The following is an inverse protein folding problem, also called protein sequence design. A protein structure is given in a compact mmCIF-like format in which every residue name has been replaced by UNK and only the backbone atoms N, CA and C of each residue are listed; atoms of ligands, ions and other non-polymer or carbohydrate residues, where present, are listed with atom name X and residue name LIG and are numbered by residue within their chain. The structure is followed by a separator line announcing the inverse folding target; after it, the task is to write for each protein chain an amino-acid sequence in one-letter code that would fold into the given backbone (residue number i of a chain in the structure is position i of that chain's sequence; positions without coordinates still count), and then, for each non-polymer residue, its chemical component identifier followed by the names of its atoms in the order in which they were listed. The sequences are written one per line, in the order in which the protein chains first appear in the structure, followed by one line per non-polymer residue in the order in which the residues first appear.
data_IF_975270957835
#
_entry.id   IF_975270957835
#
_cell.length_a   1.000
_cell.length_b   1.000
_cell.length_c   1.000
_cell.angle_alpha   90.00
_cell.angle_beta   90.00
_cell.angle_gamma   90.00
#
_symmetry.space_group_name_H-M   'P 1'
#
loop_
_entity.id
_entity.type
_entity.pdbx_description
1 polymer ?
#
# COMPACT_ATOMS: atom_id res chain seq x y z
N UNK A 1 26.15 -18.40 20.12
CA UNK A 1 26.16 -17.19 19.68
C UNK A 1 25.26 -16.72 18.50
N UNK A 2 24.31 -16.16 18.41
CA UNK A 2 23.02 -15.88 17.21
C UNK A 2 23.69 -14.26 17.16
N UNK A 3 24.59 -14.26 16.06
CA UNK A 3 24.83 -13.02 15.17
C UNK A 3 23.34 -12.15 15.28
N UNK A 4 23.03 -11.24 16.27
CA UNK A 4 22.48 -10.37 15.95
C UNK A 4 22.38 -9.63 14.47
N UNK A 5 21.82 -10.41 13.90
CA UNK A 5 21.73 -9.68 12.26
C UNK A 5 20.98 -8.08 12.06
N UNK A 6 22.27 -6.74 11.88
CA UNK A 6 21.87 -5.75 11.88
C UNK A 6 20.93 -5.10 10.64
N UNK A 7 20.03 -4.51 10.87
CA UNK A 7 18.85 -3.86 10.26
C UNK A 7 19.98 -3.14 9.15
N UNK A 8 19.77 -3.25 7.69
CA UNK A 8 20.22 -2.85 6.56
C UNK A 8 18.80 -1.98 5.93
N UNK A 9 19.02 -0.37 5.47
CA UNK A 9 18.10 0.06 4.52
C UNK A 9 19.19 0.49 3.73
N UNK A 10 18.33 0.03 2.14
CA UNK A 10 19.11 0.66 0.69
C UNK A 10 17.94 0.82 -0.11
N UNK A 11 18.87 2.00 -0.64
CA UNK A 11 18.38 2.56 -1.73
C UNK A 11 17.96 1.88 -2.70
N UNK A 12 17.00 1.69 -3.67
CA UNK A 12 16.84 -0.13 -4.64
C UNK A 12 16.10 1.16 -6.08
N UNK A 13 16.07 2.29 -5.94
CA UNK A 13 14.96 3.42 -7.32
C UNK A 13 15.68 4.67 -7.18
N UNK A 14 15.65 4.95 -8.38
CA UNK A 14 15.53 6.25 -8.36
C UNK A 14 14.38 7.35 -8.12
N UNK A 15 14.37 8.46 -7.37
CA UNK A 15 13.27 8.68 -6.67
C UNK A 15 11.86 9.19 -7.98
N UNK A 16 10.73 8.99 -6.93
CA UNK A 16 9.46 9.33 -7.86
C UNK A 16 8.87 10.15 -7.07
N UNK A 17 7.58 10.88 -7.69
CA UNK A 17 7.17 11.82 -7.03
C UNK A 17 6.17 10.92 -5.51
N UNK A 18 5.38 10.50 -5.93
CA UNK A 18 4.45 9.73 -4.42
C UNK A 18 4.71 8.27 -4.80
N UNK A 19 5.91 7.30 -4.62
CA UNK A 19 5.64 6.16 -4.78
C UNK A 19 5.02 5.27 -3.76
N UNK A 20 4.05 4.26 -4.25
CA UNK A 20 2.87 3.57 -3.60
C UNK A 20 2.80 2.52 -3.23
N UNK A 21 1.79 1.48 -2.82
CA UNK A 21 0.94 0.38 -3.33
C UNK A 21 1.80 -0.57 -3.91
N UNK A 22 3.21 -1.02 -2.93
CA UNK A 22 4.38 -2.20 -3.21
C UNK A 22 3.22 -3.54 -3.03
N UNK A 23 3.97 -4.13 -4.01
CA UNK A 23 3.17 -5.82 -4.24
C UNK A 23 4.40 -6.45 -4.59
N UNK A 24 4.36 -7.56 -4.11
CA UNK A 24 5.86 -8.54 -4.47
C UNK A 24 5.15 -9.68 -5.39
N UNK A 25 5.76 -9.88 -6.37
CA UNK A 25 5.32 -11.01 -7.23
C UNK A 25 6.35 -12.05 -6.70
N UNK A 26 5.82 -13.49 -6.63
CA UNK A 26 6.61 -14.56 -6.05
C UNK A 26 7.38 -15.09 -7.11
N UNK A 27 6.16 -15.38 -8.40
CA UNK A 27 6.58 -16.21 -9.64
C UNK A 27 7.79 -15.73 -10.37
N UNK A 28 7.62 -14.05 -10.32
CA UNK A 28 8.31 -13.21 -11.41
C UNK A 28 9.42 -12.74 -10.20
N UNK A 29 9.71 -12.51 -9.01
CA UNK A 29 10.72 -12.20 -8.29
C UNK A 29 10.96 -10.68 -8.31
N UNK A 30 9.65 -10.38 -8.34
CA UNK A 30 9.61 -8.73 -9.02
C UNK A 30 8.72 -8.09 -7.95
N UNK A 31 8.87 -6.95 -7.41
CA UNK A 31 8.61 -5.37 -6.77
C UNK A 31 7.83 -5.22 -7.63
N UNK A 32 6.42 -5.05 -7.62
CA UNK A 32 5.42 -3.75 -8.39
C UNK A 32 5.03 -2.57 -7.87
N UNK A 33 4.97 -1.36 -8.06
CA UNK A 33 4.43 -0.43 -7.35
C UNK A 33 4.16 0.94 -8.25
N UNK A 34 3.48 1.58 -7.94
CA UNK A 34 2.87 3.28 -8.63
C UNK A 34 3.36 4.51 -8.11
N UNK A 35 3.62 5.81 -9.18
CA UNK A 35 3.65 6.68 -8.55
C UNK A 35 2.32 7.57 -9.15
N UNK A 36 2.29 7.01 -7.93
CA UNK A 36 0.33 8.20 -8.11
C UNK A 36 0.37 9.38 -8.94
N UNK A 37 1.20 10.54 -8.62
CA UNK A 37 1.05 11.77 -8.87
C UNK A 37 2.28 11.94 -10.41
N UNK A 38 3.19 10.63 -10.90
CA UNK A 38 3.40 11.09 -12.14
C UNK A 38 2.58 9.84 -13.17
N UNK A 39 1.86 9.35 -12.85
CA UNK A 39 0.59 8.51 -13.16
C UNK A 39 1.33 7.35 -13.92
N UNK A 40 2.18 6.44 -12.63
CA UNK A 40 2.88 5.72 -13.62
C UNK A 40 3.13 4.33 -12.65
N UNK A 41 3.26 2.91 -13.36
CA UNK A 41 3.56 1.96 -12.67
C UNK A 41 4.63 0.82 -13.16
N UNK A 42 5.31 0.51 -11.97
CA UNK A 42 6.73 0.39 -11.75
C UNK A 42 6.75 -1.03 -11.51
N UNK A 43 7.99 -1.63 -12.09
CA UNK A 43 8.84 -3.24 -11.71
C UNK A 43 9.91 -3.23 -11.58
N UNK A 44 10.65 -3.51 -10.15
CA UNK A 44 11.95 -3.73 -10.30
C UNK A 44 12.25 -5.14 -9.80
N UNK A 45 13.23 -5.74 -10.24
CA UNK A 45 13.62 -6.98 -10.33
C UNK A 45 14.92 -6.89 -9.01
N UNK A 46 15.15 -7.57 -8.45
CA UNK A 46 16.55 -7.21 -7.17
C UNK A 46 17.28 -7.88 -7.61
N UNK A 47 17.09 -8.99 -8.47
CA UNK A 47 18.39 -10.22 -8.53
C UNK A 47 18.86 -9.14 -10.12
N UNK A 48 18.89 -8.47 -10.74
CA UNK A 48 19.11 -7.72 -12.00
C UNK A 48 19.68 -6.15 -11.41
N UNK A 49 18.78 -5.63 -10.33
CA UNK A 49 19.00 -4.54 -10.02
C UNK A 49 17.65 -3.19 -11.33
N UNK A 50 17.15 -4.11 -12.06
CA UNK A 50 16.19 -3.59 -13.37
C UNK A 50 15.23 -3.04 -12.98
N UNK A 51 15.13 -1.36 -13.09
CA UNK A 51 13.81 -0.84 -13.10
C UNK A 51 13.37 -0.20 -14.15
N UNK A 52 12.05 -1.08 -14.13
CA UNK A 52 11.21 -0.07 -15.56
C UNK A 52 9.88 0.39 -15.33
N UNK A 53 8.94 1.16 -16.35
CA UNK A 53 8.01 2.04 -15.58
C UNK A 53 6.87 2.42 -16.95
N UNK A 54 5.91 1.76 -16.81
CA UNK A 54 4.81 2.76 -17.93
C UNK A 54 3.64 3.72 -17.45
N UNK A 55 3.41 4.55 -18.62
CA UNK A 55 2.27 5.75 -18.17
C UNK A 55 0.95 5.13 -18.32
N UNK A 56 0.27 5.70 -16.83
CA UNK A 56 -1.11 5.45 -17.45
C UNK A 56 -1.93 6.42 -17.59
N UNK A 57 -3.20 6.33 -18.11
CA UNK A 57 -3.98 7.89 -18.46
C UNK A 57 -4.77 8.29 -16.95
N UNK A 58 -4.04 8.57 -16.23
CA UNK A 58 -4.74 9.28 -14.84
C UNK A 58 -4.14 8.80 -13.21
N UNK A 59 -4.16 9.37 -12.60
CA UNK A 59 -3.66 8.70 -10.92
C UNK A 59 -3.73 7.36 -10.58
N UNK A 60 -2.71 6.69 -10.62
CA UNK A 60 -3.01 5.17 -9.97
C UNK A 60 -2.81 5.19 -8.56
N UNK A 61 -3.21 4.73 -7.40
CA UNK A 61 -3.63 4.34 -6.82
C UNK A 61 -2.90 3.53 -5.93
N UNK A 62 -2.57 1.92 -6.57
CA UNK A 62 -2.57 0.91 -6.49
C UNK A 62 -2.70 -0.17 -7.82
N UNK A 63 -1.58 -1.55 -7.44
CA UNK A 63 -1.88 -2.21 -8.41
C UNK A 63 -1.62 -3.61 -7.93
N UNK A 64 -2.32 -4.53 -8.41
CA UNK A 64 -1.92 -5.59 -7.83
C UNK A 64 -2.07 -6.74 -9.06
N UNK A 65 -1.15 -7.38 -8.85
CA UNK A 65 -1.34 -8.72 -10.18
C UNK A 65 -2.53 -9.30 -10.35
N UNK A 66 -3.33 -9.79 -11.52
CA UNK A 66 -4.40 -10.85 -11.73
C UNK A 66 -3.84 -12.17 -11.96
N UNK A 67 -4.52 -13.19 -11.12
CA UNK A 67 -4.26 -14.18 -10.91
C UNK A 67 -4.17 -14.94 -11.73
N UNK A 68 -3.44 -16.20 -11.92
CA UNK A 68 -3.11 -17.37 -13.48
C UNK A 68 -2.76 -16.69 -14.19
N UNK A 69 -2.51 -14.87 -14.71
CA UNK A 69 -1.58 -14.27 -15.79
C UNK A 69 -0.39 -13.85 -14.92
N UNK A 70 0.29 -13.44 -16.23
CA UNK A 70 1.87 -12.93 -15.94
C UNK A 70 2.02 -11.25 -16.28
N UNK A 71 1.16 -10.64 -17.11
CA UNK A 71 0.79 -9.15 -17.55
C UNK A 71 -0.14 -8.39 -17.37
N UNK A 72 -1.16 -9.25 -16.67
CA UNK A 72 -2.04 -8.24 -16.23
C UNK A 72 -2.19 -7.94 -14.71
N UNK A 73 -3.27 -6.67 -14.90
CA UNK A 73 -2.76 -6.26 -13.59
C UNK A 73 -3.96 -5.48 -13.12
N UNK A 74 -4.68 -5.35 -12.13
CA UNK A 74 -6.13 -4.75 -11.87
C UNK A 74 -5.03 -3.45 -11.05
N UNK A 75 -6.01 -2.11 -11.56
CA UNK A 75 -5.07 -1.18 -10.89
C UNK A 75 -6.35 0.04 -10.54
N UNK A 76 -5.88 0.55 -9.94
CA UNK A 76 -7.01 1.88 -9.20
C UNK A 76 -6.24 3.12 -10.24
N UNK A 77 -7.31 3.68 -11.13
CA UNK A 77 -6.95 4.79 -11.93
C UNK A 77 -8.19 5.67 -11.76
N UNK A 78 -7.68 7.00 -11.12
CA UNK A 78 -8.78 7.88 -10.36
C UNK A 78 -9.97 7.04 -9.68
N UNK A 79 -11.02 7.10 -10.08
CA UNK A 79 -12.69 6.05 -9.83
C UNK A 79 -12.69 4.69 -10.37
N UNK A 80 -11.25 4.69 -11.29
CA UNK A 80 -12.02 3.36 -11.59
C UNK A 80 -10.77 2.17 -11.37
N UNK A 81 -11.63 1.05 -11.56
CA UNK A 81 -10.93 -0.47 -11.37
C UNK A 81 -10.95 -0.84 -12.43
N UNK A 82 -9.70 -0.73 -13.08
CA UNK A 82 -9.21 -1.14 -14.65
C UNK A 82 -8.31 -2.57 -14.40
N UNK A 83 -8.23 -3.52 -15.88
CA UNK A 83 -7.88 -4.41 -16.13
C UNK A 83 -6.75 -3.84 -16.97
N UNK A 84 -5.49 -3.58 -16.32
CA UNK A 84 -4.27 -3.12 -17.74
C UNK A 84 -3.39 -4.73 -18.00
N UNK A 85 -2.72 -4.44 -19.05
CA UNK A 85 -1.72 -5.11 -19.64
C UNK A 85 -0.79 -4.77 -19.94
N UNK A 86 0.76 -5.10 -19.32
CA UNK A 86 1.82 -4.52 -19.43
C UNK A 86 2.96 -5.77 -19.02
N UNK A 87 4.11 -6.09 -20.00
CA UNK A 87 4.94 -7.15 -20.13
C UNK A 87 6.20 -6.55 -18.75
N UNK A 88 5.86 -5.43 -18.57
CA UNK A 88 7.24 -4.82 -17.45
C UNK A 88 8.29 -4.82 -18.39
N UNK A 89 8.59 -4.47 -19.23
CA UNK A 89 9.82 -4.40 -20.14
C UNK A 89 9.83 -2.45 -20.62
N UNK A 90 10.86 -2.21 -20.42
CA UNK A 90 11.73 -1.29 -20.69
C UNK A 90 10.79 -0.17 -22.11
N UNK A 91 9.93 0.55 -22.05
CA UNK A 91 9.70 1.40 -23.49
C UNK A 91 8.50 0.55 -24.10
N UNK A 92 8.12 -0.56 -23.01
CA UNK A 92 6.56 -1.03 -23.69
C UNK A 92 5.26 -0.25 -23.05
N UNK A 93 4.31 -0.21 -23.85
CA UNK A 93 3.32 0.55 -23.40
C UNK A 93 2.38 -0.26 -22.44
N UNK A 94 1.41 0.21 -20.86
CA UNK A 94 0.56 -0.61 -20.92
C UNK A 94 -0.67 -0.16 -21.80
N UNK A 95 -1.77 -1.05 -21.50
CA UNK A 95 -2.83 -1.29 -22.27
C UNK A 95 -4.16 -1.83 -21.65
N UNK A 96 -5.04 -0.81 -21.64
CA UNK A 96 -6.46 -0.78 -20.77
C UNK A 96 -6.85 -2.10 -21.37
N UNK A 97 -7.29 -3.17 -21.04
CA UNK A 97 -7.89 -4.76 -21.46
C UNK A 97 -9.25 -4.93 -20.87
N UNK A 98 -9.78 -3.87 -19.91
CA UNK A 98 -11.12 -4.29 -19.21
C UNK A 98 -11.39 -3.04 -18.10
N UNK A 99 -12.47 -2.25 -18.41
CA UNK A 99 -13.04 -1.91 -16.85
C UNK A 99 -13.72 -2.46 -16.72
N UNK A 100 -13.81 -2.58 -15.33
CA UNK A 100 -14.30 -3.53 -14.24
C UNK A 100 -15.60 -2.35 -13.86
N UNK A 101 -15.40 -1.34 -12.91
CA UNK A 101 -16.22 -0.56 -12.29
C UNK A 101 -15.88 1.23 -12.23
N UNK A 102 -16.48 2.01 -12.29
CA UNK A 102 -16.04 3.01 -11.71
C UNK A 102 -17.17 3.56 -10.44
N UNK A 103 -16.50 4.31 -9.23
CA UNK A 103 -17.58 4.35 -7.99
C UNK A 103 -17.18 5.53 -7.81
N UNK A 104 -18.07 6.00 -6.47
CA UNK A 104 -17.78 7.36 -6.19
C UNK A 104 -18.44 8.32 -7.39
N UNK A 105 -19.28 8.16 -8.57
CA UNK A 105 -19.81 8.80 -9.17
C UNK A 105 -21.03 9.64 -9.17
N UNK A 106 -21.25 9.89 -7.66
CA UNK A 106 -21.93 10.87 -7.19
C UNK A 106 -20.88 12.48 -6.33
N UNK A 107 -19.45 12.19 -6.51
CA UNK A 107 -18.18 12.85 -6.10
C UNK A 107 -17.24 12.79 -7.17
N UNK A 108 -17.68 13.46 -8.04
CA UNK A 108 -16.38 12.68 -9.15
C UNK A 108 -15.30 13.59 -9.13
N UNK A 109 -14.70 13.96 -7.66
CA UNK A 109 -13.80 14.99 -7.24
C UNK A 109 -12.68 13.96 -6.59
N UNK A 110 -13.42 12.86 -6.10
CA UNK A 110 -12.74 11.70 -5.40
C UNK A 110 -11.92 10.87 -6.25
N UNK A 111 -10.56 10.15 -5.64
CA UNK A 111 -9.84 9.24 -6.20
C UNK A 111 -9.62 8.14 -5.32
N UNK A 112 -9.66 7.04 -6.31
CA UNK A 112 -8.86 5.70 -5.14
C UNK A 112 -7.46 6.19 -4.84
N UNK A 113 -7.52 5.59 -3.62
CA UNK A 113 -5.84 5.97 -2.84
C UNK A 113 -4.91 4.79 -3.19
N UNK A 114 -5.35 4.13 -1.94
CA UNK A 114 -4.48 2.50 -1.52
C UNK A 114 -5.33 1.17 -1.64
N UNK A 115 -4.86 0.53 -2.41
CA UNK A 115 -5.96 -1.18 -2.46
C UNK A 115 -4.81 -2.31 -2.31
N UNK A 116 -5.49 -3.48 -1.43
CA UNK A 116 -4.61 -4.40 -1.45
C UNK A 116 -5.87 -5.53 -1.50
N UNK A 117 -5.37 -6.86 -1.82
CA UNK A 117 -6.18 -8.37 -2.15
C UNK A 117 -6.29 -8.49 -0.92
N UNK A 118 -7.19 -9.18 -0.46
CA UNK A 118 -7.24 -9.83 0.78
C UNK A 118 -6.83 -11.16 0.87
N UNK A 119 -7.26 -12.33 2.23
CA UNK A 119 -6.83 -13.57 1.34
C UNK A 119 -7.40 -14.54 0.92
N UNK A 120 -8.60 -14.11 0.16
CA UNK A 120 -9.57 -15.27 -1.04
C UNK A 120 -8.98 -13.99 -2.54
N UNK A 121 -8.43 -12.80 -2.09
CA UNK A 121 -8.33 -12.58 -3.74
C UNK A 121 -9.22 -11.27 -4.23
N UNK A 122 -10.15 -11.32 -3.49
CA UNK A 122 -10.70 -9.74 -3.28
C UNK A 122 -10.23 -8.94 -2.90
N UNK A 123 -10.69 -7.79 -3.92
CA UNK A 123 -9.71 -6.38 -3.86
C UNK A 123 -10.24 -5.22 -3.08
N UNK A 124 -9.63 -5.23 -1.55
CA UNK A 124 -10.48 -4.01 -0.89
C UNK A 124 -9.51 -2.88 -0.93
N UNK A 125 -9.90 -1.37 -2.00
CA UNK A 125 -9.68 -0.56 -1.48
C UNK A 125 -10.76 1.20 -1.79
N UNK A 126 -9.99 1.80 -1.06
CA UNK A 126 -10.75 3.00 -0.49
C UNK A 126 -10.71 4.57 -1.58
N UNK A 127 -11.34 5.37 -1.48
CA UNK A 127 -11.20 6.75 -2.15
C UNK A 127 -10.68 7.83 -0.98
N UNK A 128 -10.13 8.84 -1.52
CA UNK A 128 -9.97 10.10 -1.00
C UNK A 128 -10.57 11.45 -1.68
N UNK A 129 -11.17 12.19 -0.53
CA UNK A 129 -11.93 13.56 -0.84
C UNK A 129 -10.75 14.67 -2.12
N UNK A 130 -11.11 15.18 -2.49
CA UNK A 130 -10.09 16.53 -3.79
C UNK A 130 -9.48 16.68 -2.86
N UNK A 131 -7.86 16.95 -3.32
CA UNK A 131 -7.19 17.08 -2.78
C UNK A 131 -6.41 18.80 -3.17
N UNK A 132 -6.31 19.78 -2.30
CA UNK A 132 -5.73 21.20 -2.80
C UNK A 132 -4.24 21.51 -2.81
N UNK A 133 -3.74 22.67 -3.43
CA UNK A 133 -2.30 22.59 -4.11
C UNK A 133 -1.03 22.69 -2.72
N UNK A 134 -1.57 22.48 -1.69
CA UNK A 134 -1.09 22.42 -0.30
C UNK A 134 -1.19 21.25 0.26
N UNK A 135 -1.59 19.96 -0.36
CA UNK A 135 -2.27 18.70 -0.19
C UNK A 135 -3.24 18.38 1.55
N UNK A 136 -4.09 19.25 1.56
CA UNK A 136 -5.60 19.50 2.31
C UNK A 136 -6.47 18.89 1.51
N UNK A 137 -6.87 17.57 2.17
CA UNK A 137 -8.17 16.47 2.05
C UNK A 137 -9.24 17.42 2.07
N UNK A 138 -10.75 17.37 1.20
CA UNK A 138 -11.88 17.70 1.73
C UNK A 138 -11.96 15.93 2.47
N UNK A 139 -12.45 16.06 3.54
CA UNK A 139 -12.59 15.47 5.19
C UNK A 139 -13.74 14.78 4.53
N UNK A 140 -13.48 13.71 4.94
CA UNK A 140 -15.37 12.62 4.81
C UNK A 140 -15.42 12.39 3.62
N UNK A 141 -15.11 12.47 2.57
CA UNK A 141 -15.74 12.11 1.03
C UNK A 141 -15.34 10.92 1.24
N UNK A 142 -14.39 10.26 1.60
CA UNK A 142 -13.74 8.96 0.71
C UNK A 142 -14.91 7.65 1.49
N UNK A 143 -14.26 6.92 0.80
CA UNK A 143 -15.22 5.55 1.07
C UNK A 143 -14.11 4.25 0.81
N UNK A 144 -14.74 3.02 1.70
CA UNK A 144 -13.76 1.97 1.74
C UNK A 144 -14.50 0.99 0.25
N UNK A 145 -14.44 0.11 -0.57
CA UNK A 145 -14.99 -0.59 -1.25
C UNK A 145 -14.20 -2.04 -1.04
N UNK A 146 -15.10 -3.47 -1.37
CA UNK A 146 -14.79 -4.37 -1.67
C UNK A 146 -15.24 -4.79 -3.17
N UNK A 147 -14.04 -5.10 -4.30
CA UNK A 147 -14.19 -5.98 -5.56
C UNK A 147 -14.10 -7.12 -5.16
N UNK A 148 -15.09 -8.11 -5.69
CA UNK A 148 -15.04 -9.38 -6.00
C UNK A 148 -15.72 -10.07 -7.07
N UNK A 149 -14.03 -10.12 -7.70
CA UNK A 149 -14.52 -10.36 -9.20
C UNK A 149 -15.08 -8.56 -9.80
N UNK A 150 -16.30 -9.28 -10.58
CA UNK A 150 -16.76 -8.04 -10.87
C UNK A 150 -18.02 -7.13 -10.31
N UNK A 151 -17.92 -7.52 -9.13
CA UNK A 151 -18.74 -7.60 -7.91
C UNK A 151 -18.06 -6.37 -6.98
N UNK A 152 -18.83 -4.91 -7.11
CA UNK A 152 -18.16 -4.04 -6.19
C UNK A 152 -18.82 -3.72 -4.98
N UNK A 153 -18.68 -3.78 -3.50
CA UNK A 153 -19.63 -3.24 -2.60
C UNK A 153 -18.89 -1.99 -1.71
N UNK A 154 -19.42 -1.07 -1.30
CA UNK A 154 -19.27 -0.21 -0.61
C UNK A 154 -19.42 -0.60 0.77
N UNK A 155 -18.15 -0.85 1.54
CA UNK A 155 -17.97 -1.41 3.11
C UNK A 155 -17.76 -0.66 4.01
N UNK A 156 -17.45 0.81 4.15
CA UNK A 156 -17.20 1.95 4.63
C UNK A 156 -17.21 2.84 4.19
N UNK A 157 -17.81 3.97 4.77
CA UNK A 157 -18.20 5.42 4.45
C UNK A 157 -17.34 6.67 5.54
N UNK A 158 -17.43 7.91 4.89
CA UNK A 158 -16.34 9.19 5.71
C UNK A 158 -15.61 8.93 6.01
N UNK A 159 -14.62 8.03 5.03
CA UNK A 159 -13.09 7.95 5.11
C UNK A 159 -12.42 9.32 4.58
N UNK A 160 -11.44 9.70 5.26
CA UNK A 160 -10.54 11.37 4.82
C UNK A 160 -9.90 10.88 4.11
N UNK A 161 -8.64 10.12 4.10
CA UNK A 161 -8.08 8.97 3.39
C UNK A 161 -7.77 7.52 3.47
N UNK A 162 -8.03 7.04 2.34
CA UNK A 162 -7.78 5.35 2.58
C UNK A 162 -6.69 5.11 2.41
N UNK A 163 -6.16 4.25 3.06
CA UNK A 163 -4.94 3.70 3.11
C UNK A 163 -4.80 2.10 3.90
N UNK A 164 -4.05 1.86 4.75
CA UNK A 164 -3.19 0.49 4.91
C UNK A 164 -4.19 -0.52 5.46
N UNK A 165 -3.50 -1.65 4.56
CA UNK A 165 -5.08 -2.80 4.52
C UNK A 165 -4.01 -3.90 4.33
N UNK A 166 -4.15 -4.56 5.79
CA UNK A 166 -3.64 -5.86 6.56
C UNK A 166 -4.32 -7.13 7.28
N UNK A 167 -4.37 -8.32 7.03
CA UNK A 167 -5.23 -9.16 7.33
C UNK A 167 -4.43 -9.98 7.97
N UNK A 168 -5.15 -10.40 9.23
CA UNK A 168 -4.46 -11.60 10.34
C UNK A 168 -5.59 -12.85 10.01
N UNK A 169 -5.45 -13.75 9.85
CA UNK A 169 -6.51 -15.04 9.45
C UNK A 169 -6.74 -15.69 10.53
N UNK A 170 -5.57 -15.88 12.30
CA UNK A 170 -5.59 -16.44 13.49
C UNK A 170 -6.29 -15.58 13.68
N UNK A 171 -6.28 -14.21 13.88
CA UNK A 171 -7.54 -13.37 14.66
C UNK A 171 -8.64 -12.87 14.13
N UNK A 172 -8.99 -13.40 12.87
CA UNK A 172 -10.28 -13.27 11.93
C UNK A 172 -10.20 -11.68 11.87
N UNK A 173 -9.05 -10.82 11.57
CA UNK A 173 -9.47 -9.53 11.89
C UNK A 173 -8.62 -9.01 9.91
N UNK A 174 -9.00 -8.39 9.79
CA UNK A 174 -8.99 -7.09 9.21
C UNK A 174 -8.32 -5.66 9.35
N UNK A 175 -7.04 -4.78 9.74
CA UNK A 175 -6.42 -3.87 9.44
C UNK A 175 -6.49 -3.16 9.08
N UNK A 176 -7.25 -1.69 9.09
CA UNK A 176 -7.17 -0.37 8.24
C UNK A 176 -7.19 0.77 8.88
N UNK A 177 -6.27 1.95 7.47
CA UNK A 177 -6.04 3.04 8.53
C UNK A 177 -6.80 4.50 7.33
N UNK A 178 -7.42 4.72 7.94
CA UNK A 178 -7.79 5.91 7.23
C UNK A 178 -6.64 7.38 8.17
N UNK A 179 -5.99 7.55 7.42
CA UNK A 179 -4.60 8.60 7.86
C UNK A 179 -4.82 9.58 8.82
N UNK A 180 -5.81 10.28 8.54
CA UNK A 180 -6.57 11.37 9.07
C UNK A 180 -7.03 11.37 10.60
N UNK A 181 -7.12 10.29 11.02
CA UNK A 181 -7.82 9.79 12.41
C UNK A 181 -6.15 9.27 13.14
N UNK A 182 -5.12 9.27 12.35
CA UNK A 182 -4.19 9.03 13.28
C UNK A 182 -4.12 7.65 14.16
N UNK A 183 -4.64 6.46 13.88
CA UNK A 183 -4.64 5.41 14.65
C UNK A 183 -5.26 4.49 13.62
N UNK A 184 -5.06 3.36 14.34
CA UNK A 184 -5.44 1.98 13.47
C UNK A 184 -6.80 1.36 13.81
N UNK A 185 -7.62 0.66 12.93
CA UNK A 185 -8.35 0.43 13.19
C UNK A 185 -8.27 -1.03 12.60
N UNK A 186 -9.21 -1.76 14.02
CA UNK A 186 -9.39 -3.47 13.37
C UNK A 186 -10.79 -3.73 13.40
N UNK A 187 -11.22 -4.61 12.19
CA UNK A 187 -12.59 -4.88 11.96
C UNK A 187 -12.54 -6.87 11.96
N UNK A 188 -14.14 -7.20 12.87
CA UNK A 188 -13.92 -8.60 12.63
C UNK A 188 -13.66 -8.85 11.34
N UNK A 189 -13.27 -9.79 10.65
CA UNK A 189 -12.89 -10.00 9.35
C UNK A 189 -13.76 -11.86 8.99
N UNK A 190 -14.60 -11.81 8.07
CA UNK A 190 -15.02 -13.55 7.57
C UNK A 190 -14.39 -13.25 6.42
N UNK A 191 -13.42 -14.39 6.37
CA UNK A 191 -12.83 -14.61 5.29
C UNK A 191 -13.37 -15.17 3.96
N UNK A 192 -14.81 -16.22 4.17
CA UNK A 192 -15.37 -16.52 3.12
C UNK A 192 -16.08 -15.57 2.33
N UNK A 193 -17.26 -15.06 3.14
CA UNK A 193 -17.66 -13.69 2.38
C UNK A 193 -16.63 -12.68 2.35
N UNK A 194 -15.34 -12.01 2.96
CA UNK A 194 -15.33 -10.60 2.72
C UNK A 194 -16.12 -9.64 3.40
N UNK A 195 -17.24 -10.32 4.65
CA UNK A 195 -17.35 -8.69 5.47
C UNK A 195 -16.48 -8.76 6.37
N UNK A 196 -16.64 -7.42 7.23
CA UNK A 196 -16.24 -6.59 7.82
C UNK A 196 -17.19 -6.19 8.54
N UNK A 197 -16.98 -6.34 10.17
CA UNK A 197 -17.43 -5.57 11.08
C UNK A 197 -17.32 -5.28 12.66
N UNK A 198 -17.55 -4.74 13.75
CA UNK A 198 -17.09 -4.75 15.05
C UNK A 198 -16.04 -3.74 15.38
N UNK A 199 -15.85 -2.22 14.16
CA UNK A 199 -14.70 -1.79 13.97
C UNK A 199 -13.96 -1.65 15.55
N UNK A 200 -12.83 -2.02 16.15
CA UNK A 200 -12.11 -1.22 17.09
C UNK A 200 -10.85 -0.41 16.72
N UNK A 201 -10.39 0.54 17.32
CA UNK A 201 -8.93 1.13 17.49
C UNK A 201 -7.71 0.61 18.62
N UNK A 202 -6.83 -0.22 18.19
CA UNK A 202 -6.01 -0.89 17.91
C UNK A 202 -4.55 0.14 18.27
N UNK A 203 -4.64 0.72 17.80
CA UNK A 203 -3.47 1.82 17.65
C UNK A 203 -3.54 3.04 17.81
N UNK A 204 -2.73 4.10 18.98
CA UNK A 204 -3.22 5.52 18.27
C UNK A 204 -1.93 6.45 18.43
N UNK A 205 -1.63 7.24 17.11
CA UNK A 205 -0.36 7.89 17.17
C UNK A 205 -0.43 8.76 17.95
N UNK A 206 -1.29 9.79 18.51
CA UNK A 206 -1.40 10.79 19.46
C UNK A 206 -1.19 9.90 20.39
N UNK A 207 -1.83 9.18 21.32
CA UNK A 207 -1.57 8.47 22.70
C UNK A 207 0.32 8.08 22.69
N UNK A 208 1.07 7.53 21.73
CA UNK A 208 2.12 6.87 21.30
C UNK A 208 3.26 7.91 20.71
N UNK A 209 2.63 9.46 21.00
CA UNK A 209 3.63 10.39 20.73
C UNK A 209 4.25 10.31 19.14
N UNK A 210 3.55 9.71 18.33
CA UNK A 210 4.13 9.36 17.05
C UNK A 210 3.36 10.27 16.16
N UNK A 211 4.99 10.98 15.43
CA UNK A 211 5.16 12.76 14.81
C UNK A 211 4.32 12.10 13.37
N UNK A 212 3.50 13.03 12.52
CA UNK A 212 2.90 12.00 11.06
C UNK A 212 1.96 11.03 11.33
N UNK A 213 1.73 10.85 10.13
CA UNK A 213 0.75 10.17 9.88
C UNK A 213 0.32 8.37 9.35
N UNK A 214 -0.38 7.82 10.17
CA UNK A 214 -0.18 6.31 9.23
C UNK A 214 -0.47 6.23 8.16
N UNK A 215 0.39 5.17 7.15
CA UNK A 215 0.08 5.24 5.94
C UNK A 215 -0.16 3.77 5.47
N UNK A 216 0.53 3.84 4.36
CA UNK A 216 0.34 2.05 3.57
C UNK A 216 1.46 0.87 4.95
N UNK A 217 -0.12 0.04 4.92
CA UNK A 217 0.44 -0.96 5.95
C UNK A 217 0.64 -2.77 5.69
N UNK A 218 1.50 -3.34 6.29
CA UNK A 218 1.82 -4.22 5.93
C UNK A 218 1.90 -5.19 7.20
N UNK A 219 2.39 -6.90 7.28
CA UNK A 219 1.89 -7.66 8.59
C UNK A 219 2.45 -9.09 8.14
N UNK A 220 3.81 -8.98 9.84
CA UNK A 220 4.49 -10.42 9.38
C UNK A 220 3.79 -11.93 9.93
N UNK A 221 4.59 -12.93 9.91
CA UNK A 221 3.71 -13.73 9.90
C UNK A 221 3.54 -14.25 12.10
N UNK A 222 3.95 -13.31 12.49
CA UNK A 222 4.02 -13.23 14.14
C UNK A 222 2.59 -12.50 14.22
N UNK A 223 1.86 -11.79 13.43
CA UNK A 223 1.29 -10.40 13.70
C UNK A 223 0.73 -9.01 13.87
N UNK A 224 2.33 -8.88 13.90
CA UNK A 224 2.45 -7.39 14.30
C UNK A 224 2.68 -6.68 12.64
N UNK A 225 1.75 -5.31 12.62
CA UNK A 225 1.83 -4.47 11.77
C UNK A 225 2.76 -4.07 11.58
N UNK A 226 3.42 -3.00 10.22
CA UNK A 226 4.84 -2.98 9.79
C UNK A 226 3.86 -1.68 9.06
N UNK A 227 3.78 -0.50 10.00
CA UNK A 227 3.00 0.63 9.22
C UNK A 227 4.27 1.67 8.96
N UNK A 228 3.83 2.27 7.70
CA UNK A 228 4.51 3.86 7.01
C UNK A 228 3.87 4.77 7.88
N UNK A 229 4.55 5.67 8.08
CA UNK A 229 4.29 6.88 8.59
C UNK A 229 5.14 8.30 7.74
N UNK A 230 3.91 8.84 7.08
CA UNK A 230 4.00 9.75 6.21
C UNK A 230 4.47 10.75 7.09
N UNK A 231 5.77 11.86 6.86
CA UNK A 231 6.12 12.80 7.44
C UNK A 231 7.04 11.97 8.52
N UNK A 232 6.69 10.77 8.91
CA UNK A 232 7.48 10.47 10.47
C UNK A 232 9.12 9.70 10.10
N UNK A 233 9.43 9.69 8.62
CA UNK A 233 10.69 9.22 8.31
C UNK A 233 11.11 7.95 8.76
N UNK A 234 9.86 6.95 8.93
CA UNK A 234 9.79 5.38 9.73
C UNK A 234 8.73 4.62 8.76
N UNK A 235 9.10 3.42 9.27
CA UNK A 235 8.22 1.81 9.11
C UNK A 235 8.11 1.59 11.14
N UNK A 236 6.97 1.74 11.72
CA UNK A 236 6.52 1.10 12.78
C UNK A 236 5.99 -0.33 12.98
N UNK A 237 7.12 -0.95 13.27
CA UNK A 237 6.47 -2.51 13.73
C UNK A 237 5.54 -2.86 15.13
N UNK A 238 4.05 -3.04 15.27
CA UNK A 238 3.37 -2.46 16.17
C UNK A 238 2.24 -3.68 16.44
N UNK A 239 2.64 -4.52 17.77
CA UNK A 239 1.64 -5.23 18.01
C UNK A 239 -0.14 -5.09 18.14
N UNK A 240 -0.74 -5.62 17.25
CA UNK A 240 -2.30 -5.10 17.28
C UNK A 240 -2.82 -5.24 18.44
N UNK A 241 -2.24 -6.41 19.11
CA UNK A 241 -3.29 -7.24 20.02
C UNK A 241 -3.43 -6.79 21.15
N UNK A 242 -1.78 -6.00 21.70
CA UNK A 242 -1.83 -5.08 22.59
C UNK A 242 -1.81 -3.63 22.76
N UNK A 243 -2.08 -3.45 21.40
CA UNK A 243 -1.75 -1.93 21.29
C UNK A 243 -0.44 -1.33 21.96
N UNK A 244 1.03 -1.80 21.61
CA UNK A 244 2.09 -1.35 21.49
C UNK A 244 3.17 -1.59 20.63
N UNK A 245 4.14 -0.39 20.54
CA UNK A 245 4.92 -0.45 19.68
C UNK A 245 5.87 -1.14 19.83
N UNK A 246 6.52 -1.80 19.06
CA UNK A 246 7.99 -3.15 19.28
C UNK A 246 8.98 -2.28 18.97
N UNK A 247 8.56 -1.65 17.51
CA UNK A 247 10.10 -1.13 16.92
C UNK A 247 10.11 0.04 16.31
N UNK A 248 10.91 1.23 15.79
CA UNK A 248 10.96 1.96 14.98
C UNK A 248 12.05 1.83 13.77
N UNK A 249 11.57 1.93 12.80
CA UNK A 249 12.87 1.45 11.56
C UNK A 249 13.25 2.83 10.77
N UNK A 250 14.32 3.81 11.21
CA UNK A 250 14.53 4.83 10.51
C UNK A 250 14.15 4.65 8.84
N UNK A 251 13.77 5.23 8.11
CA UNK A 251 13.85 5.57 6.37
C UNK A 251 14.52 6.68 6.58
N UNK A 252 15.25 6.42 5.57
CA UNK A 252 16.21 7.95 4.49
C UNK A 252 15.36 9.16 4.10
N UNK A 253 13.92 8.50 4.23
CA UNK A 253 13.22 9.85 3.51
C UNK A 253 11.84 10.11 4.32
N UNK A 254 11.49 11.28 4.17
CA UNK A 254 10.68 11.98 5.34
C UNK A 254 9.25 11.63 4.98
N UNK A 255 8.89 11.16 3.95
CA UNK A 255 7.19 10.92 3.56
C UNK A 255 7.70 9.20 2.95
N UNK A 256 7.19 8.66 3.77
CA UNK A 256 7.40 7.13 4.40
C UNK A 256 5.93 7.04 3.51
N UNK A 257 5.72 6.11 2.82
CA UNK A 257 4.56 6.06 2.18
C UNK A 257 3.42 4.49 2.31
N UNK A 258 4.52 3.48 1.90
CA UNK A 258 3.71 2.44 1.72
C UNK A 258 5.30 1.25 2.16
N UNK A 259 4.64 -0.28 2.58
CA UNK A 259 5.71 -1.18 2.64
C UNK A 259 4.93 -2.32 2.28
N UNK A 260 5.93 -3.65 1.51
CA UNK A 260 5.03 -5.02 1.90
C UNK A 260 6.62 -5.44 2.29
N UNK A 261 6.35 -6.98 2.39
CA UNK A 261 7.24 -8.15 2.24
C UNK A 261 7.31 -8.56 1.41
N UNK A 262 8.60 -8.98 0.81
CA UNK A 262 9.26 -9.90 -0.36
C UNK A 262 10.31 -10.00 0.08
N UNK A 263 11.09 -11.15 -1.17
CA UNK A 263 12.08 -11.59 -1.58
C UNK A 263 11.96 -13.39 -1.91
N UNK A 264 13.00 -13.69 -1.78
CA UNK A 264 12.78 -15.38 -1.83
C UNK A 264 12.40 -16.04 -0.89
N UNK A 265 12.44 -15.47 0.90
CA UNK A 265 12.06 -16.00 1.58
C UNK A 265 10.58 -15.46 2.65
N UNK A 266 10.68 -13.77 1.91
CA UNK A 266 9.31 -13.16 2.59
C UNK A 266 9.85 -12.36 3.85
N UNK A 267 11.66 -12.36 3.53
CA UNK A 267 12.44 -11.97 4.85
C UNK A 267 12.91 -10.41 4.56
N UNK A 268 12.62 -9.77 3.08
CA UNK A 268 13.13 -8.34 2.81
C UNK A 268 12.00 -7.97 2.90
N UNK A 269 11.96 -6.28 3.73
CA UNK A 269 10.95 -5.31 3.42
C UNK A 269 11.02 -3.91 2.22
N UNK A 270 9.93 -4.19 1.32
CA UNK A 270 10.33 -3.33 0.62
C UNK A 270 9.42 -2.12 0.94
N UNK A 271 10.13 -0.88 1.15
CA UNK A 271 9.40 0.74 1.01
C UNK A 271 9.45 1.82 0.11
N UNK A 272 8.02 1.88 0.29
CA UNK A 272 7.86 2.97 -0.94
C UNK A 272 7.67 4.48 0.08
N UNK A 273 8.32 5.56 -1.04
CA UNK A 273 8.11 7.05 -0.69
C UNK A 273 7.79 8.12 -1.30
N UNK A 274 7.61 9.27 -0.55
CA UNK A 274 7.03 9.91 -1.54
C UNK A 274 8.38 11.62 -1.89
N UNK A 275 8.15 12.26 -2.64
CA UNK A 275 9.20 13.23 -2.61
C UNK A 275 8.05 14.68 -2.74
N UNK A 276 7.17 14.80 -2.31
CA UNK A 276 6.17 15.82 -2.06
C UNK A 276 6.71 17.22 -1.71
N UNK A 277 6.92 18.17 -2.88
CA UNK A 277 7.32 19.19 -2.54
C UNK A 277 6.63 20.65 -1.83
N UNK A 278 5.41 20.25 -2.06
CA UNK A 278 4.32 21.24 -2.11
C UNK A 278 4.17 20.94 -0.18
N UNK A 279 4.54 20.16 0.08
CA UNK A 279 4.90 19.79 1.65
C UNK A 279 6.29 20.26 2.46
N UNK A 280 6.93 21.21 2.11
CA UNK A 280 8.10 21.42 2.94
C UNK A 280 9.58 20.78 1.51
N UNK A 281 10.60 21.03 1.93
CA UNK A 281 11.81 20.52 1.20
C UNK A 281 12.09 19.03 0.73
N UNK A 282 12.34 18.30 -0.58
CA UNK A 282 12.38 17.02 0.07
C UNK A 282 14.02 16.45 -0.75
N UNK A 283 14.76 16.15 0.16
CA UNK A 283 16.25 16.16 -0.77
C UNK A 283 16.25 14.68 -1.00
N UNK A 284 17.16 14.19 -1.83
CA UNK A 284 17.32 13.16 -1.80
C UNK A 284 17.86 12.16 -0.87
N UNK A 285 17.29 10.52 -1.04
CA UNK A 285 17.05 9.81 -1.61
C UNK A 285 15.01 10.08 -1.07
N UNK A 286 14.73 10.99 -0.85
CA UNK A 286 13.20 11.26 -0.68
C UNK A 286 12.17 10.95 -2.22
N UNK A 287 11.53 10.22 -2.11
CA UNK A 287 11.05 9.76 -3.16
C UNK A 287 11.60 8.23 -3.84
N UNK A 288 13.01 7.62 -2.91
CA UNK A 288 13.43 6.39 -3.65
C UNK A 288 12.55 5.36 -3.17
N UNK A 289 12.41 4.02 -3.42
CA UNK A 289 12.05 3.19 -2.90
C UNK A 289 13.13 2.05 -1.98
N UNK A 290 13.04 1.75 -1.50
CA UNK A 290 14.28 0.90 -0.18
C UNK A 290 13.82 -0.31 0.21
N UNK A 291 14.90 -1.09 0.48
CA UNK A 291 14.93 -2.43 0.52
C UNK A 291 15.46 -2.67 2.22
N UNK A 292 14.68 -3.52 2.88
CA UNK A 292 15.03 -3.05 4.25
C UNK A 292 15.42 -4.73 5.06
N UNK A 293 16.14 -4.90 5.32
CA UNK A 293 16.98 -6.54 5.47
C UNK A 293 17.76 -6.31 6.92
N UNK A 294 17.66 -7.87 7.30
CA UNK A 294 17.91 -8.10 8.60
C UNK A 294 16.73 -7.91 10.06
N UNK A 295 15.46 -8.28 9.91
CA UNK A 295 14.57 -7.90 10.54
C UNK A 295 14.41 -8.49 11.57
N UNK A 296 14.62 -10.35 10.95
CA UNK A 296 14.57 -10.89 11.82
C UNK A 296 13.34 -11.59 11.76
N UNK A 297 12.79 -11.81 10.69
CA UNK A 297 10.90 -11.66 10.94
C UNK A 297 10.54 -11.79 9.12
N UNK A 298 9.47 -12.57 9.44
CA UNK A 298 9.07 -12.91 7.57
C UNK A 298 7.54 -12.18 7.57
N UNK A 299 7.12 -11.42 6.13
CA UNK A 299 5.96 -11.11 5.66
C UNK A 299 5.15 -12.76 5.32
N UNK A 300 3.63 -12.74 5.18
CA UNK A 300 3.12 -13.32 4.42
C UNK A 300 3.15 -13.45 2.94
N UNK A 301 3.03 -14.06 2.08
CA UNK A 301 3.14 -14.04 0.41
C UNK A 301 2.10 -13.13 0.57
N UNK A 302 1.92 -11.88 -0.73
CA UNK A 302 1.18 -11.25 -1.12
C UNK A 302 0.38 -11.91 -2.39
N UNK A 303 -0.96 -11.66 -2.28
CA UNK A 303 -1.76 -11.99 -2.77
C UNK A 303 -2.74 -11.47 -4.00
N UNK A 304 -2.72 -12.57 -5.10
CA UNK A 304 -3.19 -11.46 -6.09
C UNK A 304 -4.97 -11.47 -6.44
N UNK A 305 -5.37 -10.87 -7.61
CA UNK A 305 -6.71 -10.46 -7.67
C UNK A 305 -7.40 -11.64 -8.48
N UNK A 306 -8.07 -12.15 -7.83
CA UNK A 306 -9.18 -12.80 -8.56
C UNK A 306 -10.21 -12.18 -9.03
N UNK A 307 -10.16 -12.56 -10.64
CA UNK A 307 -10.97 -11.84 -11.26
C UNK A 307 -12.23 -12.59 -11.74
#
# INVERSE_FOLDING_TARGET
MLMQMSVKVQKITEPVVLGEGPHWDEKQQALYFVSILDHTIHKYVPATGGHTKTKLDGRVGFMVPVEGTSDQFLVGVERRFLVVRWDGEEGSPAAVVREIAEIDKDVPTNRLNDGKADPRGRVFAGTMGKEDAVGNVVRKQGSLFRLDGAKVTKVADHIDISNGLAWDLRQKAMYYTDSLERNIRRYDYDVDTGEISNVKYVFDFEKNKIDGVPDGTTIDTDGNLWVAVFEGSCILKIDPRRGELLQKIPIPACQVTSATFGGPNYDVLFVTTASIVSRGPQDPPCGATFMVTGLGVKGNPNVNFKL
#
